data_IF_018430662933
#
_entry.id   IF_018430662933
#
_cell.length_a   1.000
_cell.length_b   1.000
_cell.length_c   1.000
_cell.angle_alpha   90.00
_cell.angle_beta   90.00
_cell.angle_gamma   90.00
#
_symmetry.space_group_name_H-M   'P 1'
#
loop_
_entity.id
_entity.type
_entity.pdbx_description
1 polymer ?
#
# COMPACT_ATOMS: atom_id res chain seq x y z
N UNK A 1 54.84 53.53 18.36
CA UNK A 1 54.82 53.24 17.11
C UNK A 1 54.58 51.67 17.18
N UNK A 2 54.14 50.97 18.17
CA UNK A 2 53.96 49.43 18.00
C UNK A 2 52.22 49.01 18.48
N UNK A 3 51.66 49.76 18.99
CA UNK A 3 50.30 49.08 19.48
C UNK A 3 48.89 49.36 18.22
N UNK A 4 49.45 49.97 17.03
CA UNK A 4 48.36 50.21 15.59
C UNK A 4 48.51 49.09 14.83
N UNK A 5 49.37 48.36 14.87
CA UNK A 5 49.43 46.64 13.69
C UNK A 5 48.56 45.91 14.51
N UNK A 6 48.30 45.57 15.67
CA UNK A 6 47.41 44.65 16.57
C UNK A 6 46.14 45.02 16.44
N UNK A 7 45.78 46.02 16.16
CA UNK A 7 44.24 46.34 16.19
C UNK A 7 43.52 45.98 14.81
N UNK A 8 44.26 45.85 13.86
CA UNK A 8 43.98 46.12 12.01
C UNK A 8 43.68 44.40 12.01
N UNK A 9 44.73 43.21 12.61
CA UNK A 9 44.09 41.96 12.77
C UNK A 9 43.28 41.24 13.35
N UNK A 10 43.05 42.37 13.89
CA UNK A 10 41.91 41.69 15.07
C UNK A 10 40.05 41.77 14.16
N UNK A 11 40.25 43.00 13.71
CA UNK A 11 39.23 43.34 12.96
C UNK A 11 38.92 42.56 11.69
N UNK A 12 40.07 41.97 10.62
CA UNK A 12 39.97 41.36 10.09
C UNK A 12 39.61 39.94 10.16
N UNK A 13 39.90 39.42 11.63
CA UNK A 13 39.30 38.16 11.83
C UNK A 13 38.08 37.57 12.11
N UNK A 14 37.64 39.21 12.83
CA UNK A 14 35.88 38.81 12.91
C UNK A 14 35.08 39.03 12.15
N UNK A 15 35.58 39.69 10.71
CA UNK A 15 34.85 39.85 9.43
C UNK A 15 34.40 38.36 8.24
N UNK A 16 35.45 37.48 9.11
CA UNK A 16 35.68 36.16 8.10
C UNK A 16 34.62 35.08 8.92
N UNK A 17 34.38 35.47 9.58
CA UNK A 17 33.23 34.61 10.33
C UNK A 17 31.57 35.00 10.11
N UNK A 18 31.14 35.95 9.97
CA UNK A 18 29.94 36.37 9.55
C UNK A 18 29.38 36.01 8.36
N UNK A 19 30.40 35.10 6.92
CA UNK A 19 29.87 34.41 5.96
C UNK A 19 29.56 33.14 5.89
N UNK A 20 29.93 32.17 6.82
CA UNK A 20 30.07 30.91 6.95
C UNK A 20 28.66 30.30 7.18
N UNK A 21 27.66 31.28 7.45
CA UNK A 21 26.26 31.01 8.01
C UNK A 21 25.38 30.62 7.59
N UNK A 22 25.21 30.88 6.11
CA UNK A 22 23.95 31.42 5.59
C UNK A 22 23.88 30.03 4.43
N UNK A 23 25.29 28.92 4.50
CA UNK A 23 24.80 27.91 3.90
C UNK A 23 24.39 26.95 4.57
N UNK A 24 24.82 26.69 5.50
CA UNK A 24 24.41 25.55 6.18
C UNK A 24 22.82 25.40 6.92
N UNK A 25 22.72 26.88 7.18
CA UNK A 25 21.08 26.98 7.66
C UNK A 25 20.11 26.64 5.77
N UNK A 26 20.41 27.10 4.84
CA UNK A 26 20.07 26.60 3.63
C UNK A 26 20.03 24.99 3.51
N UNK A 27 20.95 24.50 3.43
CA UNK A 27 20.90 23.00 3.69
C UNK A 27 20.39 22.31 4.51
N UNK A 28 19.97 22.29 6.08
CA UNK A 28 19.02 22.13 6.63
C UNK A 28 17.64 22.59 6.15
N UNK A 29 17.10 23.31 5.81
CA UNK A 29 15.72 24.02 5.35
C UNK A 29 15.31 23.03 4.26
N UNK A 30 16.25 22.91 3.47
CA UNK A 30 16.05 21.72 2.29
C UNK A 30 15.72 20.39 2.65
N UNK A 31 16.82 19.92 3.39
CA UNK A 31 16.88 18.58 4.26
C UNK A 31 15.13 18.45 4.93
N UNK A 32 15.01 19.33 5.87
CA UNK A 32 13.50 19.21 6.22
C UNK A 32 12.28 19.20 5.39
N UNK A 33 12.82 19.88 4.26
CA UNK A 33 11.29 20.20 3.23
C UNK A 33 11.23 18.82 2.82
N UNK A 34 12.73 18.08 2.29
CA UNK A 34 12.54 16.98 1.00
C UNK A 34 11.48 15.82 2.64
N UNK A 35 11.74 15.74 3.88
CA UNK A 35 11.71 15.19 4.52
C UNK A 35 9.97 15.31 5.23
N UNK A 36 9.89 16.34 4.78
CA UNK A 36 8.29 16.83 5.31
C UNK A 36 7.56 16.74 3.96
N UNK A 37 8.06 17.11 2.46
CA UNK A 37 7.13 16.77 1.53
C UNK A 37 7.20 15.00 0.88
N UNK A 38 7.80 14.19 1.75
CA UNK A 38 7.98 12.77 1.95
C UNK A 38 7.12 11.93 2.34
N UNK A 39 6.03 13.01 3.50
CA UNK A 39 4.65 12.22 3.81
C UNK A 39 3.26 13.08 3.19
N UNK A 40 3.56 13.66 2.14
CA UNK A 40 2.07 13.84 1.31
C UNK A 40 1.95 12.05 1.33
N UNK A 41 1.30 10.93 1.82
CA UNK A 41 0.55 9.94 0.96
C UNK A 41 -0.26 10.21 0.10
N UNK A 42 0.37 10.06 -1.04
CA UNK A 42 0.13 10.37 -2.56
C UNK A 42 -1.02 9.34 -2.90
N UNK A 43 -2.24 9.92 -2.22
CA UNK A 43 -3.83 9.35 -3.06
C UNK A 43 -3.77 8.44 -3.95
N UNK A 44 -4.01 7.25 -3.66
CA UNK A 44 -4.17 6.33 -5.22
C UNK A 44 -5.44 6.63 -5.70
N UNK A 45 -5.58 7.37 -6.92
CA UNK A 45 -6.34 7.81 -7.67
C UNK A 45 -7.54 6.96 -8.30
N UNK A 46 -6.75 5.85 -7.42
CA UNK A 46 -8.27 4.31 -7.73
C UNK A 46 -9.06 4.31 -6.24
N UNK A 47 -8.72 5.25 -5.29
CA UNK A 47 -8.99 4.55 -4.07
C UNK A 47 -11.00 5.07 -4.55
N UNK A 48 -11.38 3.91 -3.68
CA UNK A 48 -12.59 3.93 -3.49
C UNK A 48 -13.13 2.87 -2.07
N UNK A 49 -14.39 3.33 -1.27
CA UNK A 49 -14.76 2.61 -0.45
C UNK A 49 -16.10 1.66 -1.17
N UNK A 50 -16.88 2.01 -2.59
CA UNK A 50 -18.06 1.74 -2.72
C UNK A 50 -19.09 2.15 -2.68
N UNK A 51 -19.73 1.77 -3.71
CA UNK A 51 -21.51 2.24 -3.07
C UNK A 51 -21.92 0.86 -2.54
N UNK A 52 -23.25 0.85 -2.00
CA UNK A 52 -23.43 -0.94 -2.03
C UNK A 52 -24.02 -1.38 -3.68
N UNK A 53 -23.88 -2.90 -3.51
CA UNK A 53 -24.14 -3.02 -5.08
C UNK A 53 -24.53 -4.52 -4.75
N UNK A 54 -25.78 -4.87 -5.42
CA UNK A 54 -26.63 -6.14 -5.43
C UNK A 54 -26.02 -6.91 -6.48
N UNK A 55 -25.32 -8.32 -6.56
CA UNK A 55 -25.32 -9.48 -7.25
C UNK A 55 -26.21 -10.61 -6.60
N UNK A 56 -26.74 -11.29 -7.50
CA UNK A 56 -28.09 -12.01 -8.01
C UNK A 56 -28.80 -12.21 -6.57
N UNK A 57 -29.32 -11.19 -6.21
CA UNK A 57 -30.09 -11.00 -5.16
C UNK A 57 -29.84 -10.40 -3.55
N UNK A 58 -28.45 -10.94 -3.78
CA UNK A 58 -27.79 -10.18 -1.97
C UNK A 58 -26.96 -9.25 -2.24
N UNK A 59 -27.07 -8.40 -1.16
CA UNK A 59 -26.78 -7.24 -1.13
C UNK A 59 -25.33 -7.20 -0.43
N UNK A 60 -24.29 -6.56 -0.63
CA UNK A 60 -23.02 -6.23 -0.26
C UNK A 60 -23.05 -4.39 0.13
N UNK A 61 -22.27 -4.28 1.30
CA UNK A 61 -22.12 -3.05 1.80
C UNK A 61 -20.50 -2.96 2.07
N UNK A 62 -19.72 -2.59 1.20
CA UNK A 62 -18.62 -1.91 1.05
C UNK A 62 -18.26 -0.80 2.37
N UNK A 63 -17.37 -1.03 2.81
CA UNK A 63 -17.19 -0.28 4.22
C UNK A 63 -15.46 0.20 4.30
N UNK A 64 -15.03 1.16 5.03
CA UNK A 64 -13.83 0.84 5.89
C UNK A 64 -14.09 0.23 7.36
N UNK A 65 -13.09 -1.39 6.95
CA UNK A 65 -12.88 -1.42 8.27
C UNK A 65 -11.34 -2.16 8.35
N UNK A 66 -10.62 -1.00 9.23
CA UNK A 66 -9.14 -1.73 9.51
C UNK A 66 -8.88 -2.14 10.40
N UNK A 67 -9.74 -2.97 11.21
CA UNK A 67 -9.59 -3.91 11.90
C UNK A 67 -10.15 -5.62 11.49
N UNK A 68 -10.39 -5.52 9.88
CA UNK A 68 -10.96 -6.69 9.29
C UNK A 68 -9.83 -7.94 9.51
N UNK A 69 -10.51 -9.31 10.15
CA UNK A 69 -9.74 -10.51 10.58
C UNK A 69 -10.98 -11.01 10.28
N UNK A 70 -10.50 -11.86 8.93
CA UNK A 70 -11.58 -13.25 8.66
C UNK A 70 -11.06 -14.11 8.51
N UNK A 71 -11.42 -15.54 8.61
CA UNK A 71 -11.38 -16.85 8.29
C UNK A 71 -11.99 -17.69 7.39
N UNK A 72 -11.91 -17.73 6.65
CA UNK A 72 -12.91 -18.77 5.46
C UNK A 72 -11.80 -19.42 4.34
N UNK A 73 -13.11 -19.93 3.55
CA UNK A 73 -12.20 -20.37 1.70
C UNK A 73 -11.75 -19.01 1.23
N UNK A 74 -10.37 -19.68 0.53
CA UNK A 74 -9.87 -18.78 -0.83
C UNK A 74 -10.01 -19.18 -1.65
N UNK A 75 -10.20 -19.07 -2.73
CA UNK A 75 -10.22 -19.84 -4.34
C UNK A 75 -9.40 -18.49 -5.10
N UNK A 76 -8.96 -18.74 -6.53
CA UNK A 76 -8.21 -18.22 -7.50
C UNK A 76 -8.93 -17.91 -8.51
N UNK A 77 -8.69 -16.79 -9.21
CA UNK A 77 -9.03 -16.63 -10.67
C UNK A 77 -7.82 -16.41 -11.50
N UNK A 78 -8.46 -17.03 -12.58
CA UNK A 78 -7.21 -17.40 -13.82
C UNK A 78 -7.47 -17.16 -15.09
N UNK A 79 -6.98 -17.13 -15.88
CA UNK A 79 -6.69 -16.96 -17.78
C UNK A 79 -8.08 -15.97 -18.09
N UNK A 80 -9.10 -16.44 -18.23
CA UNK A 80 -10.64 -15.85 -18.17
C UNK A 80 -10.80 -14.30 -17.86
N UNK A 81 -10.00 -13.95 -17.02
CA UNK A 81 -10.05 -12.34 -16.51
C UNK A 81 -8.86 -11.94 -16.60
N UNK A 82 -8.20 -12.72 -17.54
CA UNK A 82 -6.87 -11.56 -17.30
C UNK A 82 -6.99 -10.14 -18.97
N UNK A 83 -6.31 -9.52 -18.32
CA UNK A 83 -6.24 -8.44 -19.24
C UNK A 83 -7.87 -7.71 -18.88
N UNK A 84 -8.85 -7.91 -17.98
CA UNK A 84 -10.12 -7.12 -18.11
C UNK A 84 -10.08 -5.93 -16.94
N UNK A 85 -10.68 -5.06 -16.94
CA UNK A 85 -10.88 -4.31 -15.77
C UNK A 85 -11.82 -4.84 -14.64
N UNK A 86 -10.57 -4.38 -13.68
CA UNK A 86 -11.28 -4.86 -12.31
C UNK A 86 -12.46 -3.50 -11.91
N UNK A 87 -12.79 -3.78 -10.52
CA UNK A 87 -13.82 -2.98 -10.01
C UNK A 87 -13.09 -1.56 -9.63
N UNK A 88 -11.77 -1.55 -9.28
CA UNK A 88 -11.45 -0.14 -9.07
C UNK A 88 -11.05 0.43 -10.67
N UNK A 89 -11.04 -0.17 -11.56
CA UNK A 89 -10.50 0.42 -12.91
C UNK A 89 -8.89 0.12 -13.49
N UNK A 90 -8.77 -0.46 -12.70
CA UNK A 90 -7.75 -1.31 -13.00
C UNK A 90 -7.35 -2.58 -13.81
N UNK A 91 -6.31 -3.05 -14.78
CA UNK A 91 -5.74 -4.27 -15.03
C UNK A 91 -6.20 -5.38 -14.50
N UNK A 92 -6.83 -6.75 -14.72
CA UNK A 92 -6.46 -7.57 -13.90
C UNK A 92 -5.51 -8.29 -14.49
N UNK A 93 -3.90 -8.24 -13.82
CA UNK A 93 -3.38 -8.86 -14.32
C UNK A 93 -2.82 -10.84 -13.62
N UNK A 94 -2.87 -11.87 -13.61
CA UNK A 94 -3.30 -12.64 -13.18
C UNK A 94 -1.69 -13.21 -12.94
N UNK A 95 -0.76 -12.85 -12.95
CA UNK A 95 0.49 -12.73 -12.61
C UNK A 95 1.17 -11.77 -11.82
N UNK A 96 -0.11 -11.00 -11.26
CA UNK A 96 0.37 -10.36 -10.05
C UNK A 96 -0.13 -10.25 -8.77
N UNK A 97 0.37 -9.95 -7.97
CA UNK A 97 -0.33 -10.44 -6.22
C UNK A 97 -0.94 -9.27 -6.22
N UNK A 98 -2.14 -9.58 -6.39
CA UNK A 98 -3.86 -8.97 -6.27
C UNK A 98 -4.90 -10.10 -5.62
N UNK A 99 -6.01 -9.52 -5.56
CA UNK A 99 -7.46 -10.44 -5.08
C UNK A 99 -8.32 -9.35 -4.86
N UNK A 100 -9.73 -9.90 -5.11
CA UNK A 100 -10.53 -9.62 -4.77
C UNK A 100 -11.64 -9.57 -3.59
N UNK A 101 -12.33 -8.78 -2.85
CA UNK A 101 -12.84 -9.05 -1.98
C UNK A 101 -14.24 -8.54 -2.22
N UNK A 102 -15.66 -8.57 -1.07
CA UNK A 102 -16.41 -7.87 -1.41
C UNK A 102 -16.96 -6.94 -0.41
N UNK A 103 -16.29 -6.38 0.77
CA UNK A 103 -16.51 -5.19 1.32
C UNK A 103 -15.62 -3.99 1.36
N UNK A 104 -14.23 -4.80 1.46
CA UNK A 104 -13.06 -3.64 1.76
C UNK A 104 -12.93 -2.83 0.69
N UNK A 105 -12.65 -1.68 1.31
CA UNK A 105 -11.83 -0.38 0.48
C UNK A 105 -10.85 -0.73 -0.46
N UNK A 106 -11.30 0.16 -2.03
CA UNK A 106 -9.96 -0.64 -3.35
C UNK A 106 -9.15 0.76 -3.41
N UNK A 107 -7.74 0.58 -3.66
CA UNK A 107 -7.19 -0.54 -3.37
C UNK A 107 -7.12 -0.29 -1.78
N UNK A 108 -6.57 -1.69 -1.44
CA UNK A 108 -6.16 -1.90 0.42
C UNK A 108 -5.57 -3.11 0.13
N UNK A 109 -4.58 -3.44 1.62
CA UNK A 109 -3.54 -4.30 1.51
C UNK A 109 -4.48 -5.39 2.54
N UNK A 110 -4.13 -6.85 1.90
CA UNK A 110 -4.43 -7.44 2.96
C UNK A 110 -3.17 -9.24 3.11
N UNK A 111 -2.97 -9.06 4.27
CA UNK A 111 -1.89 -11.32 4.44
C UNK A 111 -3.26 -11.68 4.83
N UNK A 112 -2.49 -12.56 3.38
CA UNK A 112 -3.40 -14.03 3.08
C UNK A 112 -3.07 -15.13 4.09
N UNK A 113 -3.09 -15.86 5.01
CA UNK A 113 -2.39 -16.50 5.58
C UNK A 113 -3.19 -17.90 5.19
N UNK A 114 -2.51 -18.97 4.39
CA UNK A 114 -3.18 -20.09 4.12
C UNK A 114 -3.01 -21.30 5.54
N UNK A 115 -4.02 -21.40 6.13
CA UNK A 115 -3.82 -22.58 7.30
C UNK A 115 -3.66 -23.77 7.17
N UNK A 116 -3.81 -24.39 6.18
CA UNK A 116 -3.13 -25.56 6.18
C UNK A 116 -1.52 -26.11 5.89
N UNK A 117 -1.21 -25.28 5.47
CA UNK A 117 0.45 -24.92 5.04
C UNK A 117 1.58 -23.96 5.66
N UNK A 118 0.75 -22.87 6.39
CA UNK A 118 1.01 -21.91 7.20
C UNK A 118 1.98 -20.59 6.23
N UNK A 119 1.71 -20.99 4.74
CA UNK A 119 2.56 -19.79 4.20
C UNK A 119 1.28 -18.50 4.01
N UNK A 120 2.11 -17.33 4.24
CA UNK A 120 1.68 -16.06 3.84
C UNK A 120 2.00 -14.90 2.32
N UNK A 121 1.18 -14.29 2.54
CA UNK A 121 1.25 -13.15 1.26
C UNK A 121 0.70 -12.11 1.29
N UNK A 122 1.06 -10.75 1.07
CA UNK A 122 0.68 -9.65 1.04
C UNK A 122 -0.13 -9.20 -0.24
N UNK A 123 -1.42 -9.25 -0.44
CA UNK A 123 -2.03 -8.92 -1.63
C UNK A 123 -2.58 -7.59 -1.52
N UNK A 124 -3.02 -6.99 -2.88
CA UNK A 124 -3.43 -5.75 -2.90
C UNK A 124 -4.85 -6.56 -3.42
N UNK A 125 -6.08 -6.03 -2.93
CA UNK A 125 -7.38 -5.76 -3.08
C UNK A 125 -7.82 -4.85 -3.87
N UNK A 126 -7.56 -5.08 -5.52
CA UNK A 126 -8.26 -4.05 -6.30
C UNK A 126 -9.42 -4.73 -7.17
N UNK A 127 -10.37 -5.64 -7.02
CA UNK A 127 -11.63 -5.87 -7.45
C UNK A 127 -12.83 -6.88 -5.98
N UNK A 128 -13.71 -6.66 -7.34
CA UNK A 128 -15.07 -6.86 -6.17
C UNK A 128 -15.29 -8.53 -6.11
N UNK A 129 -15.52 -9.59 -5.20
CA UNK A 129 -15.99 -11.00 -5.37
C UNK A 129 -14.95 -11.45 -3.77
N UNK A 130 -14.88 -12.26 -4.06
CA UNK A 130 -16.15 -13.82 -4.70
C UNK A 130 -17.03 -13.66 -4.08
N UNK A 131 -18.30 -14.02 -5.46
CA UNK A 131 -19.96 -14.39 -5.28
C UNK A 131 -20.32 -15.41 -4.95
N UNK A 132 -19.48 -16.17 -4.44
CA UNK A 132 -19.77 -17.59 -4.29
C UNK A 132 -19.72 -17.27 -2.59
N UNK A 133 -21.22 -18.10 -2.05
CA UNK A 133 -21.01 -17.76 -0.22
C UNK A 133 -20.27 -18.18 0.59
N UNK A 134 -19.71 -19.57 0.00
CA UNK A 134 -18.65 -20.27 1.23
C UNK A 134 -17.53 -19.73 0.99
N UNK A 135 -16.96 -18.44 0.25
CA UNK A 135 -15.14 -17.83 0.27
C UNK A 135 -15.57 -16.52 0.41
N UNK A 136 -14.55 -16.30 1.12
CA UNK A 136 -14.03 -14.88 1.57
C UNK A 136 -13.28 -14.05 0.98
N UNK A 137 -12.33 -14.46 0.07
CA UNK A 137 -11.51 -14.01 -0.74
C UNK A 137 -11.41 -14.71 -2.06
N UNK A 138 -10.85 -14.42 -3.17
CA UNK A 138 -10.52 -14.78 -4.70
C UNK A 138 -8.65 -13.99 -4.50
N UNK A 139 -7.74 -15.06 -5.02
CA UNK A 139 -6.48 -14.32 -5.28
C UNK A 139 -6.17 -14.42 -6.69
N UNK A 140 -5.64 -14.14 -7.15
CA UNK A 140 -4.72 -13.50 -8.26
C UNK A 140 -3.95 -15.37 -8.71
N UNK A 141 -3.86 -15.80 -9.66
CA UNK A 141 -3.06 -17.07 -10.39
C UNK A 141 -1.93 -17.07 -9.30
N UNK A 142 -0.85 -16.37 -9.49
CA UNK A 142 0.33 -16.20 -8.71
C UNK A 142 0.54 -15.90 -7.11
N UNK A 143 -0.72 -15.58 -6.71
CA UNK A 143 -1.00 -15.45 -5.41
C UNK A 143 -1.60 -17.07 -5.39
N UNK A 144 -1.90 -17.61 -5.73
CA UNK A 144 -2.65 -19.05 -5.09
C UNK A 144 -1.24 -19.95 -5.86
N UNK A 145 -0.52 -19.52 -6.15
CA UNK A 145 0.79 -20.60 -6.66
C UNK A 145 1.78 -19.98 -5.30
N UNK A 146 1.98 -19.17 -4.99
CA UNK A 146 2.49 -18.73 -3.59
C UNK A 146 2.16 -19.28 -2.53
N UNK A 147 1.20 -18.93 -1.98
CA UNK A 147 0.36 -19.70 -1.11
C UNK A 147 -0.15 -21.21 -1.23
N UNK A 148 0.53 -21.71 -2.26
CA UNK A 148 0.75 -23.53 -2.28
C UNK A 148 -0.43 -24.15 -2.69
N UNK A 149 -1.88 -23.64 -2.97
CA UNK A 149 -3.24 -23.83 -2.93
C UNK A 149 -4.21 -23.99 -4.84
N UNK A 150 -2.81 -23.68 -5.82
CA UNK A 150 -3.45 -23.62 -7.10
C UNK A 150 -3.99 -24.60 -7.90
N UNK A 151 -3.38 -26.08 -7.44
CA UNK A 151 -3.86 -26.60 -7.93
C UNK A 151 -4.75 -27.73 -7.35
N UNK A 152 -5.17 -27.40 -5.74
CA UNK A 152 -6.34 -27.82 -5.06
C UNK A 152 -7.46 -27.35 -5.24
N UNK A 153 -7.00 -25.86 -5.96
CA UNK A 153 -8.37 -24.53 -6.87
C UNK A 153 -8.47 -23.79 -5.22
N UNK A 154 -8.70 -24.71 -3.61
CA UNK A 154 -9.35 -23.71 -2.86
C UNK A 154 -8.68 -23.90 -1.74
N UNK A 155 -8.63 -23.42 -0.65
CA UNK A 155 -7.65 -23.51 0.84
C UNK A 155 -8.55 -22.46 1.77
N UNK A 156 -8.19 -23.05 3.47
CA UNK A 156 -8.93 -22.17 4.22
C UNK A 156 -7.73 -21.33 4.99
N UNK A 157 -8.38 -19.84 4.63
CA UNK A 157 -7.29 -18.74 4.76
C UNK A 157 -7.85 -17.91 5.79
N UNK A 158 -6.61 -16.86 6.30
CA UNK A 158 -7.05 -16.47 7.71
C UNK A 158 -6.95 -14.55 6.40
N UNK A 159 -7.59 -14.07 6.55
CA UNK A 159 -7.73 -12.36 5.76
C UNK A 159 -7.46 -11.66 6.83
N UNK A 160 -6.46 -10.93 6.53
CA UNK A 160 -6.03 -9.84 7.45
C UNK A 160 -5.75 -8.44 7.00
N UNK A 161 -7.04 -7.12 7.03
CA UNK A 161 -6.23 -6.00 6.80
C UNK A 161 -4.82 -5.74 7.38
N UNK A 162 -3.75 -4.92 6.68
CA UNK A 162 -2.88 -3.86 6.49
C UNK A 162 -2.77 -2.76 6.67
N UNK A 163 -2.79 -2.04 7.59
CA UNK A 163 -3.28 -0.56 7.84
C UNK A 163 -2.14 0.29 7.20
#
# INVERSE_FOLDING_TARGET
MKYARCRLWVFAVLLTVVVSGCAETQFAIHSAKRIVGATEEKSDPNYKVGDPYQIKGIWYYPKEDYNHDETGIASWYGTKFHGRKTANGEIYDMNALTAAHRDLPMPSYVRVTNLENGRSLVLRVNDRGPFASSRVIDVSRRGSQLLGFQQQGTAKVRVQILA
#
